data_IF_386958919663
#
_entry.id   IF_386958919663
#
_cell.length_a   1.000
_cell.length_b   1.000
_cell.length_c   1.000
_cell.angle_alpha   90.00
_cell.angle_beta   90.00
_cell.angle_gamma   90.00
#
_symmetry.space_group_name_H-M   'P 1'
#
loop_
_entity.id
_entity.type
_entity.pdbx_description
1 polymer ?
#
# COMPACT_ATOMS: atom_id res chain seq x y z
N UNK A 1 -3.06 7.00 14.60
CA UNK A 1 -3.19 8.86 14.60
C UNK A 1 -3.77 9.07 15.43
N UNK A 2 -3.06 9.26 16.82
CA UNK A 2 -4.63 10.22 17.36
C UNK A 2 -4.20 11.69 16.72
N UNK A 3 -5.60 11.52 15.87
CA UNK A 3 -6.11 12.57 15.60
C UNK A 3 -6.65 13.23 17.17
N UNK A 4 -6.65 14.36 17.60
CA UNK A 4 -7.41 14.93 19.00
C UNK A 4 -7.90 15.63 18.10
N UNK A 5 -9.59 14.93 17.47
CA UNK A 5 -10.57 16.02 17.02
C UNK A 5 -11.61 16.00 18.29
N UNK A 6 -11.69 17.39 18.59
CA UNK A 6 -12.93 17.58 19.54
C UNK A 6 -12.37 18.10 20.71
N UNK A 7 -12.14 19.25 20.36
CA UNK A 7 -12.02 20.68 21.91
C UNK A 7 -12.28 21.94 21.15
N UNK A 8 -13.50 22.55 20.95
CA UNK A 8 -13.76 24.09 20.58
C UNK A 8 -12.48 24.99 21.44
N UNK A 9 -11.83 25.58 20.54
CA UNK A 9 -10.49 25.92 20.73
C UNK A 9 -11.00 27.56 20.82
N UNK A 10 -10.93 28.31 21.99
CA UNK A 10 -11.08 29.44 21.92
C UNK A 10 -9.45 30.30 22.21
N UNK A 11 -9.50 30.98 21.22
CA UNK A 11 -8.11 32.00 20.67
C UNK A 11 -8.94 33.27 21.16
N UNK A 12 -8.20 33.98 22.08
CA UNK A 12 -8.49 34.98 22.74
C UNK A 12 -9.86 35.53 23.26
N UNK A 13 -10.80 34.50 23.55
CA UNK A 13 -12.13 34.85 23.75
C UNK A 13 -12.80 34.35 22.94
N UNK A 14 -12.38 33.90 21.37
CA UNK A 14 -12.90 34.01 20.19
C UNK A 14 -13.27 32.11 20.01
N UNK A 15 -14.30 31.26 20.37
CA UNK A 15 -14.38 30.22 19.94
C UNK A 15 -14.02 29.84 18.17
N UNK A 16 -12.95 29.14 18.25
CA UNK A 16 -12.13 28.71 16.24
C UNK A 16 -12.74 26.97 16.22
N UNK A 17 -13.49 26.83 15.31
CA UNK A 17 -13.78 25.99 14.97
C UNK A 17 -13.21 25.18 13.42
N UNK A 18 -13.09 23.55 13.85
CA UNK A 18 -11.76 22.76 12.85
C UNK A 18 -10.51 22.85 12.73
N UNK A 19 -10.42 22.80 13.95
CA UNK A 19 -8.83 23.17 14.18
C UNK A 19 -8.47 21.46 14.06
N UNK A 20 -7.22 21.74 13.52
CA UNK A 20 -6.68 20.52 13.52
C UNK A 20 -4.66 20.43 14.07
N UNK A 21 -4.90 19.66 14.85
CA UNK A 21 -3.04 19.85 15.88
C UNK A 21 -2.55 19.32 14.54
N UNK A 22 -1.12 19.66 14.57
CA UNK A 22 0.35 18.67 13.87
C UNK A 22 1.43 19.02 15.38
N UNK A 23 2.05 18.31 15.69
CA UNK A 23 3.31 18.38 16.60
C UNK A 23 4.45 18.38 15.96
N UNK A 24 5.50 18.77 16.20
CA UNK A 24 7.08 19.27 15.90
C UNK A 24 7.70 19.11 16.97
N UNK A 25 9.15 18.30 17.14
CA UNK A 25 10.24 18.35 17.82
C UNK A 25 10.18 19.31 18.84
N UNK A 26 10.06 20.50 18.75
CA UNK A 26 9.71 21.65 19.75
C UNK A 26 8.43 22.47 20.10
N UNK A 27 7.72 22.21 19.24
CA UNK A 27 6.17 22.93 19.20
C UNK A 27 4.97 22.43 18.63
N UNK A 28 3.95 22.78 19.17
CA UNK A 28 2.73 22.37 18.39
C UNK A 28 2.54 23.00 17.71
N UNK A 29 1.40 22.66 16.16
CA UNK A 29 1.01 23.03 15.35
C UNK A 29 -0.50 23.29 15.16
N UNK A 30 -1.13 24.83 15.08
CA UNK A 30 -2.54 24.93 14.92
C UNK A 30 -2.51 25.35 13.53
N UNK A 31 -3.25 24.10 12.96
CA UNK A 31 -4.00 24.34 11.40
C UNK A 31 -5.02 25.23 12.13
N UNK A 32 -5.54 25.90 12.22
CA UNK A 32 -6.74 27.43 12.60
C UNK A 32 -7.29 27.35 11.19
N UNK A 33 -8.18 27.31 11.10
CA UNK A 33 -9.85 27.75 10.44
C UNK A 33 -9.26 29.40 10.39
N UNK A 34 -9.72 30.05 8.90
CA UNK A 34 -9.59 31.89 8.85
C UNK A 34 -9.78 32.23 10.37
N UNK A 35 -10.52 31.81 11.13
CA UNK A 35 -10.93 33.09 12.17
C UNK A 35 -9.91 32.72 13.03
N UNK A 36 -8.88 32.24 13.08
CA UNK A 36 -7.67 32.30 13.92
C UNK A 36 -6.61 33.52 13.69
N UNK A 37 -6.22 33.89 12.19
CA UNK A 37 -5.73 35.01 11.96
C UNK A 37 -6.95 36.23 12.50
N UNK A 38 -8.10 36.42 12.08
CA UNK A 38 -8.80 37.11 11.98
C UNK A 38 -9.32 37.51 13.77
N UNK A 39 -8.96 36.54 14.22
CA UNK A 39 -9.28 36.83 15.76
C UNK A 39 -7.86 37.38 16.29
N UNK A 40 -6.99 37.18 15.84
CA UNK A 40 -5.52 37.71 16.27
C UNK A 40 -5.42 39.29 15.43
N UNK A 41 -6.69 39.62 14.80
CA UNK A 41 -6.03 40.80 13.56
C UNK A 41 -6.66 41.19 13.92
N UNK A 42 -8.23 40.89 14.64
CA UNK A 42 -9.05 42.42 15.18
C UNK A 42 -8.57 43.23 16.37
N UNK A 43 -8.28 44.08 15.63
CA UNK A 43 -8.86 45.31 15.41
C UNK A 43 -9.21 45.48 13.88
N UNK A 44 -10.59 45.48 14.27
CA UNK A 44 -11.40 46.57 12.82
C UNK A 44 -12.64 45.53 12.11
N UNK A 45 -13.55 45.34 11.89
CA UNK A 45 -14.52 45.41 10.96
C UNK A 45 -15.61 44.14 11.46
N UNK A 46 -16.73 44.51 10.94
CA UNK A 46 -18.28 44.01 11.39
C UNK A 46 -18.55 43.29 9.62
N UNK A 47 -17.32 42.47 8.62
CA UNK A 47 -17.52 42.47 7.98
C UNK A 47 -18.12 40.68 7.67
N UNK A 48 -19.49 40.51 7.55
CA UNK A 48 -19.94 39.33 7.34
C UNK A 48 -19.51 38.52 6.27
N UNK A 49 -18.52 37.13 6.32
CA UNK A 49 -17.83 36.58 5.70
C UNK A 49 -18.75 35.43 4.67
N UNK A 50 -17.88 35.52 3.34
CA UNK A 50 -18.56 34.75 2.31
C UNK A 50 -17.89 33.17 2.08
N UNK A 51 -18.62 32.24 1.84
CA UNK A 51 -17.90 30.59 1.86
C UNK A 51 -16.73 31.10 0.22
N UNK A 52 -15.84 30.71 0.49
CA UNK A 52 -14.78 30.69 -0.68
C UNK A 52 -13.72 31.93 -1.47
N UNK A 53 -13.58 32.98 -0.53
CA UNK A 53 -12.83 34.25 -1.08
C UNK A 53 -11.70 34.18 0.08
N UNK A 54 -11.39 33.25 0.75
CA UNK A 54 -10.33 33.03 1.51
C UNK A 54 -9.41 32.15 2.00
N UNK A 55 -8.04 31.73 1.87
CA UNK A 55 -7.39 30.24 2.17
C UNK A 55 -7.27 30.16 3.44
N UNK A 56 -6.99 29.16 3.73
CA UNK A 56 -6.67 28.75 5.91
C UNK A 56 -5.49 29.06 5.89
N UNK A 57 -5.91 29.79 7.07
CA UNK A 57 -4.30 30.25 7.78
C UNK A 57 -3.54 29.46 8.22
N UNK A 58 -2.41 29.03 8.42
CA UNK A 58 -1.43 28.48 9.20
C UNK A 58 -0.86 29.00 10.43
N UNK A 59 -2.05 28.76 11.87
CA UNK A 59 -1.04 29.63 12.69
C UNK A 59 -0.15 28.44 13.82
N UNK A 60 1.10 28.90 14.04
CA UNK A 60 2.35 28.13 15.05
C UNK A 60 1.67 28.30 16.19
N UNK A 61 1.55 27.28 16.96
CA UNK A 61 1.29 27.83 18.66
C UNK A 61 2.09 26.70 19.54
N UNK A 62 2.97 27.15 20.00
CA UNK A 62 3.90 26.62 21.14
C UNK A 62 3.20 26.73 22.24
N UNK A 63 2.62 25.10 22.31
CA UNK A 63 2.41 25.25 23.89
C UNK A 63 2.88 25.19 25.18
N UNK A 64 4.38 25.02 24.67
CA UNK A 64 4.85 25.01 26.01
C UNK A 64 5.40 26.62 26.51
N UNK A 65 5.48 27.36 25.49
CA UNK A 65 5.50 29.06 25.63
C UNK A 65 4.00 29.60 25.87
N UNK A 66 3.27 28.93 25.40
CA UNK A 66 1.78 29.43 26.09
C UNK A 66 1.92 29.45 27.84
N UNK A 67 2.33 27.80 28.08
CA UNK A 67 2.21 28.01 29.77
C UNK A 67 3.09 28.65 30.59
N UNK A 68 4.24 29.04 29.97
CA UNK A 68 5.19 30.12 31.06
C UNK A 68 5.29 31.10 30.01
N UNK A 69 5.69 31.98 30.42
CA UNK A 69 5.72 33.71 29.99
C UNK A 69 5.97 34.48 29.31
N UNK A 70 5.67 35.77 29.57
CA UNK A 70 5.21 36.73 27.96
C UNK A 70 6.13 37.12 27.09
N UNK A 71 7.50 36.01 26.85
CA UNK A 71 8.04 36.00 25.75
C UNK A 71 7.81 35.61 24.67
N UNK A 72 6.37 36.15 23.67
CA UNK A 72 6.59 35.28 22.35
C UNK A 72 7.83 34.43 21.56
N UNK A 73 7.92 33.83 21.93
CA UNK A 73 9.39 33.49 20.95
C UNK A 73 8.75 33.09 19.24
N UNK A 74 9.73 34.02 18.67
CA UNK A 74 8.89 34.13 17.20
C UNK A 74 9.21 32.54 16.79
N UNK A 75 7.70 32.27 16.17
CA UNK A 75 7.98 30.73 15.59
C UNK A 75 8.86 31.05 14.23
N UNK A 76 9.63 29.85 14.09
CA UNK A 76 10.31 30.05 12.55
C UNK A 76 9.46 29.54 11.70
N UNK A 77 8.89 30.24 10.45
CA UNK A 77 7.85 29.89 9.53
C UNK A 77 8.55 29.57 8.36
N UNK A 78 10.07 30.08 8.14
CA UNK A 78 10.79 29.26 6.64
C UNK A 78 10.92 27.54 6.72
N UNK A 79 10.38 27.19 7.38
CA UNK A 79 10.09 25.48 6.64
C UNK A 79 9.23 25.54 5.68
N UNK A 80 8.17 26.14 5.56
CA UNK A 80 7.00 26.35 4.89
C UNK A 80 7.33 27.11 4.00
N UNK A 81 8.86 27.82 3.29
CA UNK A 81 9.27 28.17 1.77
C UNK A 81 10.25 26.83 1.91
N UNK A 82 10.10 25.38 1.66
CA UNK A 82 10.68 25.03 1.10
C UNK A 82 10.32 23.51 0.11
N UNK A 83 9.09 24.06 -0.18
CA UNK A 83 8.07 23.75 -1.14
C UNK A 83 6.81 24.67 -1.32
N UNK A 84 6.32 24.70 -2.81
CA UNK A 84 5.32 25.98 -3.11
C UNK A 84 4.08 25.20 -2.19
N UNK A 85 2.84 26.21 -1.89
CA UNK A 85 1.83 25.77 -1.55
C UNK A 85 1.47 25.41 -2.41
N UNK A 86 0.45 24.51 -1.96
CA UNK A 86 -0.74 23.79 -3.00
C UNK A 86 -1.90 25.23 -3.04
N UNK A 87 -2.16 25.35 -4.65
CA UNK A 87 -3.17 26.51 -5.09
C UNK A 87 -4.32 25.65 -4.61
N UNK A 88 -5.37 26.79 -4.33
CA UNK A 88 -6.48 26.29 -3.83
C UNK A 88 -7.68 25.81 -5.29
N UNK A 89 -8.28 24.68 -5.08
CA UNK A 89 -9.04 24.24 -5.96
C UNK A 89 -10.49 24.99 -5.82
N UNK A 90 -11.04 25.25 -6.84
CA UNK A 90 -12.35 25.92 -7.08
C UNK A 90 -13.88 24.56 -6.23
N UNK A 91 -14.36 24.80 -5.41
CA UNK A 91 -15.25 24.15 -4.99
C UNK A 91 -15.03 22.84 -4.21
N UNK A 92 -13.31 22.77 -3.56
CA UNK A 92 -12.64 21.84 -3.02
C UNK A 92 -13.70 21.81 -1.19
N UNK A 93 -13.68 20.73 -0.67
CA UNK A 93 -14.02 20.67 0.67
C UNK A 93 -13.43 21.30 1.54
N UNK A 94 -13.31 22.07 3.17
CA UNK A 94 -12.80 22.38 3.87
C UNK A 94 -11.63 21.19 4.03
N UNK A 95 -12.56 20.19 4.34
CA UNK A 95 -11.79 18.85 5.09
C UNK A 95 -10.48 18.44 3.71
N UNK A 96 -10.60 18.59 2.83
CA UNK A 96 -10.40 18.08 1.64
C UNK A 96 -8.49 19.23 1.86
N UNK A 97 -8.82 20.53 1.91
CA UNK A 97 -8.07 21.59 1.88
C UNK A 97 -7.14 21.69 2.93
N UNK A 98 -7.54 20.73 4.08
CA UNK A 98 -7.05 20.37 5.59
C UNK A 98 -5.95 19.94 5.53
N UNK A 99 -6.17 18.44 4.68
CA UNK A 99 -5.86 17.41 3.94
C UNK A 99 -4.68 17.71 3.62
N UNK A 100 -4.76 18.12 2.02
CA UNK A 100 -4.06 19.23 1.52
C UNK A 100 -2.76 19.68 1.99
N UNK A 101 -3.08 21.27 2.72
CA UNK A 101 -2.32 21.53 3.80
C UNK A 101 -1.86 21.03 4.70
N UNK A 102 -2.02 20.09 5.20
CA UNK A 102 -1.18 19.13 6.15
C UNK A 102 -0.12 18.68 5.64
N UNK A 103 -0.63 17.78 4.34
CA UNK A 103 0.52 16.85 3.61
C UNK A 103 1.60 17.65 3.21
N UNK A 104 1.28 19.21 2.34
CA UNK A 104 2.06 20.29 1.97
C UNK A 104 3.09 19.93 3.20
N UNK A 105 2.82 20.90 4.57
CA UNK A 105 3.79 21.04 5.68
C UNK A 105 4.89 20.22 5.94
N UNK A 106 3.77 19.04 6.53
CA UNK A 106 4.46 17.81 6.42
C UNK A 106 5.91 17.63 5.59
N UNK A 107 5.43 17.94 4.09
CA UNK A 107 6.78 18.10 3.35
C UNK A 107 7.82 19.02 3.17
N UNK A 108 7.42 20.21 3.62
CA UNK A 108 7.78 21.05 3.94
C UNK A 108 9.12 20.77 5.57
N UNK A 109 8.32 20.29 6.10
CA UNK A 109 9.18 19.67 7.48
C UNK A 109 10.73 18.72 6.76
N UNK A 110 9.64 17.80 6.21
CA UNK A 110 10.51 16.44 5.71
C UNK A 110 11.89 17.17 4.91
N UNK A 111 11.34 17.85 3.95
CA UNK A 111 12.45 18.14 3.06
C UNK A 111 13.45 19.68 3.77
N UNK A 112 13.19 20.08 4.94
CA UNK A 112 14.11 20.64 5.52
C UNK A 112 14.85 20.09 6.97
N UNK A 113 13.92 18.75 7.26
CA UNK A 113 14.64 18.02 8.06
C UNK A 113 15.53 16.92 7.63
N UNK A 114 15.75 16.97 6.68
CA UNK A 114 16.23 16.02 5.71
C UNK A 114 17.87 16.06 5.50
N UNK A 115 18.06 17.45 5.48
CA UNK A 115 19.68 17.51 5.66
C UNK A 115 20.70 17.27 7.10
N UNK A 116 19.61 17.45 7.80
CA UNK A 116 19.83 17.39 9.31
C UNK A 116 19.35 16.19 10.08
N UNK A 117 18.81 15.55 9.01
CA UNK A 117 18.27 13.99 9.60
C UNK A 117 19.19 13.02 10.21
N UNK A 118 20.28 12.73 9.77
CA UNK A 118 21.42 11.70 10.95
C UNK A 118 21.46 12.39 12.15
N UNK A 119 22.15 13.97 12.05
CA UNK A 119 22.22 14.39 13.90
C UNK A 119 20.93 14.59 14.51
N UNK A 120 19.39 15.01 14.43
CA UNK A 120 18.73 14.73 14.69
C UNK A 120 18.07 13.27 14.95
N UNK A 121 18.74 12.38 14.22
CA UNK A 121 18.24 11.14 14.69
C UNK A 121 19.30 10.19 16.08
N UNK A 122 20.66 11.03 15.83
CA UNK A 122 21.68 10.64 16.59
C UNK A 122 21.52 11.69 17.82
N UNK A 123 21.21 12.83 18.11
CA UNK A 123 20.49 12.97 19.04
C UNK A 123 18.80 12.79 19.81
N UNK A 124 18.57 11.92 19.17
CA UNK A 124 17.24 11.62 19.71
C UNK A 124 17.95 9.67 20.11
N UNK A 125 18.40 9.04 19.32
CA UNK A 125 19.16 7.44 19.92
C UNK A 125 20.46 7.39 19.06
N UNK A 126 21.43 6.90 19.36
CA UNK A 126 22.75 6.57 18.86
C UNK A 126 22.16 5.33 18.20
N UNK A 127 21.25 3.88 18.85
CA UNK A 127 21.11 2.83 18.45
C UNK A 127 19.98 3.18 16.52
N UNK A 128 19.25 4.49 16.92
CA UNK A 128 18.53 4.66 15.49
C UNK A 128 18.89 5.44 14.70
N UNK A 129 20.35 5.85 14.99
CA UNK A 129 21.03 6.29 13.67
C UNK A 129 22.35 4.89 13.01
N UNK A 130 22.42 4.24 13.99
CA UNK A 130 22.91 2.78 13.38
C UNK A 130 21.55 2.63 12.01
N UNK A 131 20.56 2.56 12.89
CA UNK A 131 19.30 1.83 12.18
C UNK A 131 19.04 2.61 10.82
N UNK A 132 19.56 3.93 10.99
CA UNK A 132 19.45 4.40 9.52
C UNK A 132 20.28 4.17 8.53
N UNK A 133 21.48 4.26 8.96
CA UNK A 133 22.82 4.28 8.06
C UNK A 133 22.55 2.85 7.56
N UNK A 134 22.45 1.93 8.46
CA UNK A 134 21.99 0.46 7.78
C UNK A 134 20.94 0.44 6.97
N UNK A 135 19.58 1.00 6.97
CA UNK A 135 18.96 1.49 5.92
C UNK A 135 19.45 1.80 4.68
N UNK A 136 20.17 2.78 4.97
CA UNK A 136 20.35 3.29 3.68
C UNK A 136 21.39 2.94 3.09
N UNK A 137 22.55 1.84 3.53
CA UNK A 137 22.99 0.69 2.84
C UNK A 137 22.04 -0.17 2.33
N UNK A 138 21.31 -0.97 3.35
CA UNK A 138 20.55 -1.73 2.06
C UNK A 138 19.78 -1.46 1.25
N UNK A 139 19.35 0.00 0.71
CA UNK A 139 18.58 0.30 -0.20
C UNK A 139 19.38 0.89 -1.20
N UNK A 140 20.43 1.58 -0.92
CA UNK A 140 22.00 1.91 -1.71
C UNK A 140 23.06 0.41 -2.10
N UNK A 141 22.09 -0.14 -3.07
CA UNK A 141 23.13 -1.19 -3.84
C UNK A 141 24.01 -0.44 -4.90
N UNK A 142 25.38 -1.67 -4.13
CA UNK A 142 26.42 -1.64 -5.24
C UNK A 142 27.10 -1.06 -6.00
N UNK A 143 27.55 0.51 -6.03
CA UNK A 143 28.13 0.76 -6.65
C UNK A 143 29.06 1.89 -5.69
N UNK A 144 30.58 1.82 -5.65
CA UNK A 144 31.12 2.20 -4.73
C UNK A 144 31.09 4.33 -4.81
N UNK A 145 30.61 5.01 -4.89
CA UNK A 145 30.60 5.82 -4.66
C UNK A 145 29.80 6.38 -3.25
N UNK A 146 30.34 6.71 -2.38
CA UNK A 146 30.02 7.21 -0.81
C UNK A 146 28.85 7.97 -1.34
N UNK A 147 27.82 7.92 -0.84
CA UNK A 147 26.72 8.76 0.14
C UNK A 147 26.46 9.63 -1.38
N UNK A 148 26.24 9.58 -2.32
CA UNK A 148 25.99 10.96 -3.04
C UNK A 148 25.16 9.76 -3.79
N UNK A 149 23.97 9.40 -3.59
CA UNK A 149 22.97 9.61 -4.39
C UNK A 149 22.48 10.90 -4.88
N UNK A 150 22.99 11.04 -6.42
CA UNK A 150 22.84 12.31 -7.14
C UNK A 150 21.24 13.07 -6.66
N UNK A 151 21.61 14.25 -6.21
CA UNK A 151 20.68 15.48 -5.71
C UNK A 151 19.79 16.14 -7.25
N UNK A 152 19.71 15.19 -7.98
CA UNK A 152 18.51 15.38 -9.15
C UNK A 152 17.10 15.65 -8.50
N UNK A 153 15.86 16.63 -8.60
CA UNK A 153 14.97 16.17 -8.58
C UNK A 153 14.60 14.91 -9.36
N UNK A 154 14.43 13.62 -8.48
CA UNK A 154 13.80 13.07 -8.65
C UNK A 154 14.53 11.08 -8.00
N UNK A 155 15.90 11.30 -7.29
CA UNK A 155 16.12 10.44 -6.91
C UNK A 155 15.61 9.80 -4.92
N UNK A 156 14.61 9.15 -5.16
CA UNK A 156 13.88 8.38 -4.44
C UNK A 156 14.73 8.59 -2.64
N UNK A 157 14.44 8.82 -1.57
CA UNK A 157 15.75 8.51 -0.38
C UNK A 157 14.88 8.69 0.74
N UNK A 158 15.73 7.72 1.47
CA UNK A 158 15.25 7.65 2.85
C UNK A 158 14.54 8.81 3.64
N UNK A 159 13.55 8.85 4.01
CA UNK A 159 13.04 10.55 5.01
C UNK A 159 12.44 10.17 6.01
N UNK A 160 12.67 11.22 6.82
CA UNK A 160 12.63 10.72 8.07
C UNK A 160 12.16 12.29 9.27
N UNK A 161 11.45 12.23 10.14
CA UNK A 161 10.85 13.24 10.92
C UNK A 161 11.17 12.35 12.48
N UNK A 162 11.89 13.21 13.67
CA UNK A 162 12.21 13.07 14.36
C UNK A 162 11.30 14.66 15.49
N UNK A 163 10.26 13.93 16.16
CA UNK A 163 8.93 14.62 16.97
C UNK A 163 9.38 14.37 18.39
N UNK A 164 9.04 15.39 19.53
CA UNK A 164 8.75 15.55 20.47
C UNK A 164 8.24 14.71 21.35
N UNK A 165 7.97 14.02 22.26
CA UNK A 165 6.29 13.08 22.54
C UNK A 165 5.88 14.31 23.33
N UNK A 166 4.70 14.60 23.38
CA UNK A 166 3.59 15.34 23.77
C UNK A 166 3.68 14.73 25.24
N UNK A 167 3.51 13.40 25.62
CA UNK A 167 3.45 13.01 27.14
C UNK A 167 4.39 12.89 27.94
N UNK A 168 4.75 13.58 29.15
CA UNK A 168 5.05 13.43 30.23
C UNK A 168 6.24 12.89 30.46
N UNK A 169 6.92 12.66 29.53
CA UNK A 169 7.92 11.60 29.85
C UNK A 169 8.96 11.00 29.15
N UNK A 170 9.31 13.29 28.56
CA UNK A 170 10.49 13.34 27.82
C UNK A 170 10.83 12.33 26.26
N UNK A 171 10.16 11.67 25.77
CA UNK A 171 10.45 10.50 24.41
C UNK A 171 10.24 11.44 23.52
N UNK A 172 11.32 10.62 22.64
CA UNK A 172 11.32 11.11 20.85
C UNK A 172 10.47 10.42 20.03
N UNK A 173 9.22 10.71 19.08
CA UNK A 173 8.64 9.99 18.42
C UNK A 173 9.30 10.04 16.67
N UNK A 174 9.58 9.25 16.07
CA UNK A 174 10.85 8.98 14.96
C UNK A 174 9.71 8.50 13.95
N UNK A 175 9.53 9.39 12.98
CA UNK A 175 9.04 8.77 11.65
C UNK A 175 10.02 8.47 10.53
N UNK A 176 9.96 7.32 10.00
CA UNK A 176 10.87 7.11 8.35
C UNK A 176 10.19 6.74 7.49
N UNK A 177 10.08 7.17 6.57
CA UNK A 177 9.46 6.53 5.06
C UNK A 177 10.65 5.91 4.02
N UNK A 178 10.76 5.06 4.22
CA UNK A 178 11.97 3.93 3.37
C UNK A 178 11.34 3.10 2.06
N UNK A 179 12.27 4.23 0.30
CA UNK A 179 11.50 3.40 -0.46
C UNK A 179 12.04 2.13 -0.91
N UNK A 180 11.32 1.20 -1.49
CA UNK A 180 11.69 -0.17 -1.17
C UNK A 180 11.23 -0.07 -3.05
N UNK A 181 11.63 -1.45 -2.83
CA UNK A 181 11.91 -2.04 -4.44
C UNK A 181 12.63 -1.69 -5.21
N UNK A 182 13.33 -0.42 -5.13
CA UNK A 182 14.29 0.16 -5.71
C UNK A 182 15.33 0.06 -7.02
N UNK A 183 15.79 -1.75 -6.92
CA UNK A 183 16.35 -2.31 -7.86
C UNK A 183 15.49 -3.37 -8.43
N UNK A 184 14.46 -3.52 -8.38
CA UNK A 184 12.97 -4.00 -8.82
C UNK A 184 12.18 -3.47 -10.22
N UNK A 185 12.05 -1.94 -9.79
CA UNK A 185 11.33 -0.85 -9.96
C UNK A 185 10.48 -1.55 -11.44
N UNK A 186 11.35 -1.58 -12.18
CA UNK A 186 10.94 -1.97 -13.73
C UNK A 186 9.93 -3.60 -13.78
N UNK A 187 10.61 -4.08 -13.14
CA UNK A 187 10.65 -5.87 -13.19
C UNK A 187 9.24 -5.67 -12.33
N UNK A 188 8.79 -4.47 -11.14
CA UNK A 188 7.56 -4.60 -10.65
C UNK A 188 6.95 -3.79 -11.26
N UNK A 189 6.55 -2.89 -11.90
CA UNK A 189 6.03 -1.83 -13.37
C UNK A 189 5.57 -2.83 -14.34
N UNK A 190 6.62 -3.36 -14.85
CA UNK A 190 6.36 -4.85 -16.16
C UNK A 190 5.09 -5.85 -15.29
N UNK A 191 5.31 -5.84 -13.70
CA UNK A 191 4.73 -6.71 -13.72
C UNK A 191 3.01 -6.52 -13.31
N UNK A 192 2.57 -5.05 -13.44
CA UNK A 192 1.44 -5.14 -12.83
C UNK A 192 0.69 -3.98 -13.89
N UNK A 193 1.65 -4.19 -15.12
CA UNK A 193 1.14 -3.91 -16.72
C UNK A 193 1.01 -4.98 -16.96
N UNK A 194 1.90 -6.00 -17.21
CA UNK A 194 0.93 -7.57 -17.72
C UNK A 194 -0.30 -8.02 -16.96
N UNK A 195 -0.52 -8.06 -15.90
CA UNK A 195 -1.95 -8.17 -15.29
C UNK A 195 -2.61 -7.12 -15.55
N UNK A 196 -2.48 -5.84 -15.94
CA UNK A 196 -3.53 -5.04 -16.53
C UNK A 196 -4.14 -5.71 -18.09
N UNK A 197 -2.82 -5.80 -18.83
CA UNK A 197 -2.87 -6.56 -20.26
C UNK A 197 -3.92 -7.90 -19.55
N UNK A 198 -3.54 -8.91 -19.34
CA UNK A 198 -4.39 -9.84 -19.05
C UNK A 198 -5.33 -10.13 -18.59
N UNK A 199 -5.83 -9.19 -17.14
CA UNK A 199 -7.16 -8.92 -16.92
C UNK A 199 -8.24 -8.28 -17.92
N UNK A 200 -7.31 -7.63 -19.05
CA UNK A 200 -8.56 -7.03 -20.19
C UNK A 200 -8.86 -7.92 -20.85
N UNK A 201 -7.59 -8.94 -21.55
CA UNK A 201 -8.25 -10.02 -22.07
C UNK A 201 -9.00 -11.01 -21.82
N UNK A 202 -8.95 -11.03 -20.44
CA UNK A 202 -9.91 -11.86 -19.51
C UNK A 202 -11.33 -11.39 -19.25
N UNK A 203 -11.84 -10.20 -19.29
CA UNK A 203 -12.94 -9.19 -19.30
C UNK A 203 -13.50 -8.62 -20.23
N UNK A 204 -12.48 -9.39 -21.43
CA UNK A 204 -13.12 -8.77 -22.94
C UNK A 204 -12.86 -7.50 -22.48
N UNK A 205 -12.37 -6.54 -22.04
CA UNK A 205 -12.27 -4.93 -22.05
C UNK A 205 -11.23 -4.37 -23.04
N UNK A 206 -11.71 -3.86 -23.57
CA UNK A 206 -10.94 -2.92 -25.04
C UNK A 206 -9.48 -2.46 -23.95
N UNK A 207 -8.41 -2.37 -24.47
CA UNK A 207 -6.90 -1.91 -23.80
C UNK A 207 -7.58 -0.59 -24.00
N UNK A 208 -6.83 0.30 -22.86
CA UNK A 208 -6.77 2.20 -22.83
C UNK A 208 -5.11 2.49 -22.62
N UNK A 209 -5.03 3.58 -22.77
CA UNK A 209 -3.77 4.25 -22.01
C UNK A 209 -3.94 4.77 -21.06
N UNK A 210 -5.17 4.71 -20.41
CA UNK A 210 -5.38 5.08 -19.03
C UNK A 210 -5.19 3.45 -18.01
N UNK A 211 -4.71 2.48 -18.55
CA UNK A 211 -4.86 1.57 -18.19
C UNK A 211 -3.45 0.89 -17.70
N UNK A 212 -2.61 1.48 -18.28
CA UNK A 212 -0.92 1.63 -18.54
C UNK A 212 -0.77 2.02 -17.28
N UNK A 213 0.28 1.13 -16.52
CA UNK A 213 0.91 1.98 -15.09
C UNK A 213 2.10 2.45 -15.43
N UNK A 214 2.02 3.88 -15.37
CA UNK A 214 3.41 4.47 -16.01
C UNK A 214 4.36 5.04 -15.22
N UNK A 215 4.00 4.28 -13.48
CA UNK A 215 5.13 3.90 -12.49
C UNK A 215 4.43 3.27 -11.12
N UNK A 216 5.48 2.48 -10.52
CA UNK A 216 4.88 1.72 -8.83
C UNK A 216 6.08 2.56 -8.07
N UNK A 217 5.25 2.74 -6.98
CA UNK A 217 6.13 3.35 -5.84
C UNK A 217 5.89 2.33 -4.78
N UNK A 218 6.82 1.82 -4.10
CA UNK A 218 6.31 1.42 -2.56
C UNK A 218 7.37 1.93 -1.70
N UNK A 219 6.37 2.12 -0.60
CA UNK A 219 7.43 2.92 0.66
C UNK A 219 6.59 2.07 2.04
N UNK A 220 7.91 1.76 2.75
CA UNK A 220 8.09 1.23 4.30
C UNK A 220 7.74 2.85 4.90
N UNK A 221 6.65 2.56 5.93
CA UNK A 221 6.16 3.47 6.87
C UNK A 221 6.73 3.04 8.15
N UNK A 222 7.54 3.24 9.02
CA UNK A 222 7.97 3.33 10.36
C UNK A 222 7.72 4.23 11.45
N UNK A 223 6.86 3.88 12.23
CA UNK A 223 6.81 4.97 13.68
C UNK A 223 7.57 4.13 14.71
N UNK A 224 8.68 4.92 15.03
CA UNK A 224 9.71 4.59 16.60
C UNK A 224 9.41 5.57 17.79
N UNK A 225 9.02 5.10 18.79
CA UNK A 225 8.67 5.67 20.22
C UNK A 225 10.38 5.29 20.61
N UNK A 226 11.42 6.36 21.21
CA UNK A 226 12.46 6.01 21.80
C UNK A 226 12.23 6.80 23.11
N UNK A 227 12.60 5.27 24.15
CA UNK A 227 12.24 6.04 25.48
C UNK A 227 13.44 6.50 26.30
N UNK A 228 13.09 7.54 27.01
CA UNK A 228 14.42 8.30 27.62
C UNK A 228 14.85 7.48 29.20
N UNK A 229 15.53 7.35 29.67
CA UNK A 229 16.68 7.60 29.51
C UNK A 229 17.58 6.43 29.13
N UNK A 230 16.76 5.30 28.77
CA UNK A 230 17.34 4.02 27.91
C UNK A 230 17.95 3.92 26.85
N UNK A 231 17.25 4.71 26.03
CA UNK A 231 17.69 4.99 24.54
C UNK A 231 16.99 3.67 23.69
N UNK A 232 15.90 3.14 24.49
CA UNK A 232 15.29 1.71 23.99
C UNK A 232 14.14 2.17 22.91
N UNK A 233 14.15 1.41 21.83
CA UNK A 233 13.69 1.63 20.39
C UNK A 233 11.79 0.35 20.39
N UNK A 234 10.96 1.17 20.17
CA UNK A 234 10.14 0.58 20.40
C UNK A 234 9.10 0.85 18.81
N UNK A 235 8.88 -0.21 18.10
CA UNK A 235 8.31 0.22 16.49
C UNK A 235 6.65 -0.02 17.09
N UNK A 236 6.02 1.62 17.10
CA UNK A 236 4.21 1.73 17.56
C UNK A 236 3.75 1.62 16.25
N UNK A 237 4.13 1.54 14.79
CA UNK A 237 3.46 1.40 13.60
C UNK A 237 4.17 1.01 12.20
N UNK A 238 4.08 -0.04 11.97
CA UNK A 238 4.83 -0.89 10.63
C UNK A 238 3.19 -0.54 9.67
N UNK A 239 3.87 -0.20 8.46
CA UNK A 239 2.57 0.12 7.21
C UNK A 239 3.25 -0.02 6.08
N UNK A 240 3.23 -0.58 4.88
CA UNK A 240 3.73 -0.50 3.58
C UNK A 240 2.89 0.21 2.94
N UNK A 241 2.97 1.08 2.09
CA UNK A 241 2.17 1.81 0.74
C UNK A 241 2.81 1.44 -0.87
N UNK A 242 1.59 0.65 -1.09
CA UNK A 242 1.68 1.00 -3.26
C UNK A 242 1.10 1.91 -3.76
N UNK A 243 1.85 2.60 -4.16
CA UNK A 243 1.47 3.68 -4.87
C UNK A 243 1.73 3.32 -6.52
N UNK A 244 0.36 3.39 -7.39
CA UNK A 244 0.72 3.04 -8.67
C UNK A 244 -0.16 4.30 -9.31
N UNK A 245 0.73 4.74 -10.62
CA UNK A 245 0.51 5.82 -11.40
C UNK A 245 -0.10 5.21 -12.81
N UNK A 246 -1.14 6.02 -13.27
CA UNK A 246 -1.66 5.90 -14.63
C UNK A 246 -0.82 6.90 -15.54
N UNK A 247 -0.86 5.99 -16.81
CA UNK A 247 -0.31 7.11 -17.75
C UNK A 247 -0.79 7.87 -18.28
N UNK A 248 -2.58 8.18 -17.79
CA UNK A 248 -2.92 9.41 -17.97
C UNK A 248 -3.23 10.33 -16.80
N UNK A 249 -2.03 11.13 -16.37
CA UNK A 249 -2.46 12.13 -15.44
C UNK A 249 -2.93 12.96 -15.72
N UNK A 250 -3.56 13.73 -16.66
CA UNK A 250 -3.77 14.61 -17.44
C UNK A 250 -5.34 15.08 -17.89
N UNK A 251 -5.78 14.33 -18.31
CA UNK A 251 -6.92 14.45 -19.39
C UNK A 251 -8.31 13.43 -19.24
N UNK A 252 -9.22 14.06 -18.83
CA UNK A 252 -10.66 13.00 -18.94
C UNK A 252 -11.26 12.84 -17.97
N UNK A 253 -11.97 13.19 -17.23
CA UNK A 253 -13.17 13.12 -15.63
C UNK A 253 -13.85 12.54 -16.32
N UNK A 254 -13.57 11.17 -17.41
CA UNK A 254 -13.99 9.63 -17.84
C UNK A 254 -13.31 9.23 -17.76
N UNK A 255 -12.04 8.94 -17.05
CA UNK A 255 -11.01 8.17 -17.85
C UNK A 255 -11.17 7.28 -16.27
N UNK A 256 -11.76 5.48 -16.72
CA UNK A 256 -11.70 4.69 -16.34
C UNK A 256 -10.34 3.89 -15.60
N UNK A 257 -9.54 4.29 -14.54
CA UNK A 257 -8.42 3.62 -14.17
C UNK A 257 -8.64 2.07 -13.68
N UNK A 258 -7.60 1.29 -13.73
CA UNK A 258 -7.02 0.07 -13.42
C UNK A 258 -6.15 -0.08 -12.04
N UNK A 259 -6.31 1.25 -11.87
CA UNK A 259 -5.54 1.14 -10.30
C UNK A 259 -5.87 0.64 -8.71
N UNK A 260 -7.29 1.02 -8.67
CA UNK A 260 -7.99 0.52 -7.58
C UNK A 260 -7.59 -1.30 -7.65
N UNK A 261 -8.49 -2.08 -8.90
CA UNK A 261 -8.25 -2.99 -8.92
C UNK A 261 -6.89 -3.74 -9.12
N UNK A 262 -5.74 -3.21 -9.41
CA UNK A 262 -4.53 -3.81 -9.31
C UNK A 262 -4.10 -3.66 -7.81
N UNK A 263 -4.43 -2.46 -7.03
CA UNK A 263 -4.38 -2.62 -5.48
C UNK A 263 -4.91 -3.74 -4.51
N UNK A 264 -5.91 -4.06 -5.33
CA UNK A 264 -6.99 -5.51 -5.02
C UNK A 264 -6.34 -6.71 -5.01
N UNK A 265 -5.27 -6.93 -6.38
CA UNK A 265 -4.72 -8.09 -6.21
C UNK A 265 -3.52 -8.01 -5.71
N UNK A 266 -2.68 -6.83 -4.88
CA UNK A 266 -2.00 -7.66 -4.25
C UNK A 266 -2.13 -7.27 -2.92
N UNK A 267 -1.78 -8.78 -2.09
CA UNK A 267 -2.25 -9.03 -0.66
C UNK A 267 -0.80 -8.06 0.36
N UNK A 268 -1.38 -7.32 0.97
CA UNK A 268 -0.25 -6.90 1.80
C UNK A 268 -0.21 -7.16 3.00
N UNK A 269 -1.26 -8.15 3.29
CA UNK A 269 -1.83 -8.76 5.18
C UNK A 269 -0.35 -9.67 4.98
N UNK A 270 0.16 -9.81 6.10
CA UNK A 270 1.07 -10.77 6.50
C UNK A 270 2.27 -10.78 6.04
N UNK A 271 2.67 -9.42 5.97
CA UNK A 271 4.29 -9.47 5.66
C UNK A 271 4.77 -9.22 6.56
N UNK A 272 6.44 -9.54 6.49
CA UNK A 272 7.04 -9.42 7.76
C UNK A 272 7.27 -8.21 8.25
N UNK A 273 6.95 -8.07 9.74
CA UNK A 273 6.90 -7.00 10.40
C UNK A 273 8.38 -6.90 11.38
N UNK A 274 8.90 -5.66 11.47
CA UNK A 274 10.52 -5.25 11.62
C UNK A 274 10.00 -5.34 13.56
N UNK A 275 11.46 -6.33 13.99
CA UNK A 275 11.08 -6.71 15.52
C UNK A 275 12.57 -5.87 15.88
N UNK A 276 12.65 -4.36 16.33
CA UNK A 276 14.05 -3.41 17.13
C UNK A 276 13.68 -4.43 18.41
N UNK A 277 14.69 -5.21 18.63
CA UNK A 277 15.09 -5.75 19.91
C UNK A 277 16.52 -5.48 19.87
N UNK A 278 16.82 -5.30 20.96
CA UNK A 278 18.52 -5.33 21.53
C UNK A 278 19.33 -6.63 20.63
N UNK A 279 18.56 -7.62 20.76
CA UNK A 279 18.89 -8.80 20.14
C UNK A 279 19.38 -9.31 18.81
N UNK A 280 19.02 -8.26 17.93
CA UNK A 280 19.58 -8.75 16.60
C UNK A 280 18.32 -8.99 15.65
N UNK A 281 17.42 -8.01 15.44
CA UNK A 281 16.68 -7.49 14.42
C UNK A 281 16.72 -6.03 13.90
N UNK A 282 17.32 -5.51 13.10
CA UNK A 282 17.67 -4.18 12.62
C UNK A 282 16.98 -4.07 11.15
N UNK A 283 16.87 -2.88 10.53
CA UNK A 283 16.44 -2.60 8.89
C UNK A 283 17.41 -2.88 8.14
N UNK A 284 18.38 -3.88 8.19
CA UNK A 284 19.80 -4.18 7.81
C UNK A 284 19.47 -5.73 7.07
N UNK A 285 18.55 -6.78 8.53
CA UNK A 285 17.76 -8.32 8.02
C UNK A 285 16.84 -8.39 7.66
N UNK A 286 15.56 -6.76 8.59
CA UNK A 286 14.67 -6.74 7.83
C UNK A 286 13.81 -6.42 6.56
N UNK A 287 14.29 -5.27 5.61
CA UNK A 287 14.36 -4.75 4.72
C UNK A 287 14.70 -6.01 3.09
N UNK A 288 15.96 -6.71 3.35
CA UNK A 288 15.51 -7.85 2.22
C UNK A 288 14.65 -8.87 2.36
N UNK A 289 14.31 -9.21 3.88
CA UNK A 289 13.36 -10.13 3.80
C UNK A 289 11.57 -9.27 3.17
N UNK A 290 11.69 -8.36 3.90
CA UNK A 290 10.32 -7.37 3.77
C UNK A 290 9.93 -7.50 2.05
N UNK A 291 11.51 -7.00 1.28
CA UNK A 291 10.96 -6.65 0.12
C UNK A 291 11.27 -7.97 -0.92
N UNK A 292 11.78 -8.88 -0.93
CA UNK A 292 11.41 -10.45 -1.42
C UNK A 292 10.15 -10.70 -1.42
N UNK A 293 9.55 -10.27 0.06
CA UNK A 293 8.22 -11.07 0.36
C UNK A 293 7.45 -9.85 -0.59
N UNK A 294 7.28 -9.14 -0.37
CA UNK A 294 6.43 -8.01 -0.80
C UNK A 294 6.53 -7.91 -2.48
N UNK A 295 7.69 -7.99 -3.06
CA UNK A 295 8.04 -8.29 -4.44
C UNK A 295 6.97 -9.46 -5.19
N UNK A 296 7.12 -10.79 -4.06
CA UNK A 296 6.35 -12.00 -4.55
C UNK A 296 4.85 -11.80 -4.65
N UNK A 297 4.26 -10.75 -3.46
CA UNK A 297 2.58 -10.07 -3.36
C UNK A 297 2.59 -10.00 -4.91
N UNK A 298 3.76 -8.96 -5.05
CA UNK A 298 3.17 -8.18 -6.63
C UNK A 298 3.04 -8.83 -7.78
N UNK A 299 4.31 -9.75 -7.85
CA UNK A 299 4.31 -10.67 -8.84
C UNK A 299 3.09 -12.36 -9.02
N UNK A 300 2.82 -12.20 -7.69
CA UNK A 300 1.70 -13.38 -7.53
C UNK A 300 0.54 -12.84 -8.54
N UNK A 301 -0.25 -12.09 -8.66
CA UNK A 301 -1.02 -11.75 -9.39
C UNK A 301 -0.90 -12.31 -11.25
N UNK A 302 -0.01 -12.02 -11.59
CA UNK A 302 0.64 -12.04 -13.22
C UNK A 302 0.77 -13.68 -13.04
N UNK A 303 1.17 -14.83 -12.07
CA UNK A 303 1.82 -15.74 -11.96
C UNK A 303 0.18 -17.01 -12.16
N UNK A 304 -0.62 -16.32 -11.30
CA UNK A 304 -2.22 -16.75 -11.56
C UNK A 304 -2.97 -16.76 -12.74
N UNK A 305 -2.69 -14.76 -13.54
CA UNK A 305 -3.21 -14.87 -14.91
C UNK A 305 -2.56 -15.73 -15.59
N UNK A 306 -1.24 -15.91 -15.83
CA UNK A 306 -0.71 -16.54 -16.76
C UNK A 306 -0.79 -18.27 -16.55
N UNK A 307 -1.15 -18.38 -15.48
CA UNK A 307 -1.40 -20.09 -15.29
C UNK A 307 -3.10 -19.65 -15.78
N UNK A 308 -3.84 -19.29 -16.02
CA UNK A 308 -5.29 -18.87 -16.25
C UNK A 308 -4.80 -18.96 -17.92
N UNK A 309 -4.17 -18.14 -18.52
CA UNK A 309 -3.87 -17.68 -19.77
C UNK A 309 -3.37 -19.33 -20.57
N UNK A 310 -2.34 -20.11 -19.68
CA UNK A 310 -2.47 -21.37 -20.39
C UNK A 310 -3.04 -22.31 -20.07
N UNK A 311 -3.92 -22.69 -19.16
CA UNK A 311 -5.69 -23.64 -18.96
C UNK A 311 -6.31 -23.15 -19.74
N UNK A 312 -6.42 -21.58 -20.28
CA UNK A 312 -7.47 -21.36 -21.15
C UNK A 312 -7.02 -22.22 -22.72
N UNK A 313 -5.98 -22.25 -22.62
CA UNK A 313 -5.77 -23.07 -24.19
C UNK A 313 -6.25 -24.74 -24.25
N UNK A 314 -5.99 -25.33 -23.07
CA UNK A 314 -6.57 -26.95 -23.01
C UNK A 314 -8.20 -26.90 -22.61
N UNK A 315 -8.61 -25.75 -21.55
CA UNK A 315 -9.88 -25.98 -21.24
C UNK A 315 -10.86 -25.02 -21.92
N UNK A 316 -10.51 -24.10 -22.62
CA UNK A 316 -11.11 -22.62 -23.12
C UNK A 316 -11.14 -22.21 -22.20
N UNK A 317 -11.59 -20.62 -22.46
CA UNK A 317 -11.72 -19.45 -21.69
C UNK A 317 -12.49 -19.63 -20.51
N UNK A 318 -12.20 -18.69 -19.16
CA UNK A 318 -12.83 -18.84 -17.68
C UNK A 318 -13.78 -18.21 -18.12
N UNK A 319 -15.10 -18.76 -17.33
CA UNK A 319 -16.50 -18.47 -17.63
C UNK A 319 -16.41 -17.54 -16.46
N UNK A 320 -15.82 -17.59 -15.26
CA UNK A 320 -15.67 -16.53 -14.10
C UNK A 320 -14.30 -16.66 -13.58
N UNK A 321 -13.68 -15.67 -13.18
CA UNK A 321 -12.50 -15.46 -13.08
C UNK A 321 -12.31 -13.92 -11.95
N UNK A 322 -11.93 -14.42 -10.26
CA UNK A 322 -11.77 -13.86 -9.77
C UNK A 322 -10.28 -13.57 -9.33
N UNK A 323 -9.09 -12.15 -9.64
CA UNK A 323 -7.96 -12.16 -9.59
C UNK A 323 -7.72 -11.29 -8.47
N UNK A 324 -8.84 -10.68 -7.54
CA UNK A 324 -8.48 -9.69 -6.35
C UNK A 324 -8.40 -10.57 -5.04
N UNK A 325 -7.51 -10.26 -3.81
CA UNK A 325 -7.43 -10.73 -2.92
C UNK A 325 -8.33 -9.99 -1.85
N UNK A 326 -8.81 -8.93 -2.40
CA UNK A 326 -10.09 -8.35 -1.40
C UNK A 326 -11.20 -8.05 -2.03
N UNK A 327 -12.52 -8.17 -1.28
CA UNK A 327 -13.62 -8.28 -1.88
C UNK A 327 -13.82 -6.78 -2.54
N UNK A 328 -14.01 -7.19 -3.77
CA UNK A 328 -14.16 -5.42 -4.79
C UNK A 328 -15.66 -5.06 -4.64
N UNK A 329 -16.15 -4.81 -3.58
CA UNK A 329 -17.64 -4.43 -3.44
C UNK A 329 -18.65 -3.81 -2.27
N UNK A 330 -19.14 -2.94 -2.35
CA UNK A 330 -19.81 -2.20 -1.29
C UNK A 330 -21.07 -2.89 -0.42
N UNK A 331 -20.36 -3.50 0.97
CA UNK A 331 -21.30 -3.83 1.92
C UNK A 331 -20.70 -3.41 3.02
N UNK A 332 -21.52 -2.80 3.97
CA UNK A 332 -21.37 -2.67 5.56
C UNK A 332 -21.20 -4.00 6.12
N UNK A 333 -20.88 -4.94 5.91
CA UNK A 333 -20.39 -6.19 6.19
C UNK A 333 -19.39 -6.83 6.15
N UNK A 334 -18.94 -7.09 7.15
CA UNK A 334 -17.42 -7.12 7.24
C UNK A 334 -17.59 -9.27 6.80
N UNK A 335 -16.83 -9.20 5.60
CA UNK A 335 -16.71 -10.31 5.48
C UNK A 335 -15.46 -10.35 4.96
N UNK A 336 -14.95 -11.90 5.38
CA UNK A 336 -13.17 -11.97 5.70
C UNK A 336 -12.53 -11.89 3.76
N UNK A 337 -11.88 -11.34 3.76
CA UNK A 337 -11.40 -11.25 2.42
C UNK A 337 -11.17 -12.60 1.69
N UNK A 338 -11.56 -13.01 0.58
CA UNK A 338 -11.43 -14.07 -0.32
C UNK A 338 -9.92 -14.33 0.06
N UNK A 339 -9.47 -15.45 0.17
CA UNK A 339 -8.02 -16.16 0.85
C UNK A 339 -6.87 -16.40 -0.54
N UNK A 340 -8.55 -16.91 -1.28
CA UNK A 340 -7.78 -17.73 -2.85
C UNK A 340 -7.99 -16.77 -3.70
N UNK A 341 -7.54 -16.71 -4.74
CA UNK A 341 -7.72 -16.27 -5.99
C UNK A 341 -9.01 -17.84 -7.11
N UNK A 342 -9.56 -17.67 -7.48
CA UNK A 342 -10.78 -18.48 -7.98
C UNK A 342 -10.84 -18.28 -9.77
N UNK A 343 -10.49 -19.56 -10.57
CA UNK A 343 -11.29 -19.94 -11.57
C UNK A 343 -12.11 -20.76 -11.76
N UNK A 344 -13.18 -20.44 -13.24
CA UNK A 344 -14.16 -21.62 -13.43
C UNK A 344 -14.03 -21.77 -14.93
N UNK A 345 -13.91 -22.91 -14.96
CA UNK A 345 -13.82 -23.36 -16.48
C UNK A 345 -15.28 -24.08 -16.72
N UNK A 346 -15.82 -24.02 -18.31
CA UNK A 346 -16.49 -25.42 -18.79
C UNK A 346 -16.10 -26.06 -19.67
N UNK A 347 -15.62 -27.06 -19.60
CA UNK A 347 -14.71 -28.27 -20.27
C UNK A 347 -16.12 -29.34 -20.58
N UNK A 348 -16.03 -29.48 -22.22
CA UNK A 348 -16.86 -30.69 -22.83
C UNK A 348 -15.94 -31.93 -23.03
N UNK A 349 -16.18 -33.13 -22.77
CA UNK A 349 -15.18 -34.15 -23.13
C UNK A 349 -15.65 -34.54 -24.58
N UNK A 350 -14.62 -34.64 -25.00
CA UNK A 350 -15.20 -35.24 -26.24
C UNK A 350 -15.21 -36.10 -26.65
N UNK A 351 -14.89 -36.98 -25.72
CA UNK A 351 -15.58 -38.59 -26.16
C UNK A 351 -17.00 -39.15 -25.86
N UNK A 352 -17.56 -38.26 -24.96
CA UNK A 352 -18.24 -38.96 -23.81
C UNK A 352 -19.86 -37.77 -24.23
N UNK A 353 -19.06 -36.49 -24.72
CA UNK A 353 -19.56 -34.86 -24.56
C UNK A 353 -20.57 -34.73 -23.53
N UNK A 354 -19.87 -35.29 -22.30
CA UNK A 354 -20.41 -35.26 -20.80
C UNK A 354 -19.55 -33.39 -20.74
N UNK A 355 -20.61 -32.74 -20.02
CA UNK A 355 -19.68 -31.32 -19.79
C UNK A 355 -19.76 -31.19 -18.10
N UNK A 356 -18.50 -30.97 -18.26
CA UNK A 356 -17.79 -30.34 -16.19
C UNK A 356 -17.83 -29.14 -16.44
N UNK A 357 -18.12 -28.79 -15.17
CA UNK A 357 -17.34 -27.68 -14.33
C UNK A 357 -16.08 -27.88 -13.82
N UNK A 358 -14.70 -27.00 -13.82
CA UNK A 358 -14.03 -26.85 -13.29
C UNK A 358 -13.41 -25.83 -12.74
N UNK A 359 -13.75 -26.25 -11.14
CA UNK A 359 -13.35 -24.98 -9.75
C UNK A 359 -11.91 -24.92 -9.60
N UNK A 360 -11.48 -23.98 -9.66
CA UNK A 360 -9.92 -23.45 -9.34
C UNK A 360 -9.47 -22.97 -8.36
N UNK A 361 -9.17 -23.12 -6.74
CA UNK A 361 -8.61 -22.25 -6.10
C UNK A 361 -7.20 -22.08 -6.09
N UNK A 362 -6.21 -21.07 -6.01
CA UNK A 362 -5.27 -20.79 -6.13
C UNK A 362 -5.29 -20.14 -4.80
N UNK A 363 -4.72 -20.88 -3.86
CA UNK A 363 -3.77 -20.07 -2.87
C UNK A 363 -2.79 -19.24 -2.83
N UNK A 364 -1.46 -19.47 -3.32
CA UNK A 364 0.00 -19.26 -3.68
C UNK A 364 0.29 -19.64 -4.75
N UNK A 365 1.26 -19.36 -5.34
CA UNK A 365 2.25 -19.11 -6.27
C UNK A 365 2.86 -20.51 -5.91
N UNK A 366 3.78 -21.00 -4.87
CA UNK A 366 4.56 -22.08 -4.11
C UNK A 366 3.93 -23.43 -4.06
N UNK A 367 2.40 -23.20 -3.77
CA UNK A 367 1.40 -24.27 -3.96
C UNK A 367 1.01 -24.72 -5.32
N UNK A 368 0.53 -26.36 -5.15
CA UNK A 368 -0.67 -26.34 -6.12
C UNK A 368 -1.96 -26.38 -6.22
N UNK A 369 -2.89 -25.66 -6.92
CA UNK A 369 -4.17 -24.83 -6.60
C UNK A 369 -5.04 -26.49 -6.22
N UNK A 370 -5.93 -25.67 -5.36
CA UNK A 370 -7.23 -27.41 -5.30
C UNK A 370 -8.21 -26.61 -6.31
N UNK A 371 -8.12 -27.97 -6.82
CA UNK A 371 -9.16 -28.00 -7.92
C UNK A 371 -10.62 -29.17 -8.00
N UNK A 372 -11.71 -28.66 -8.58
CA UNK A 372 -12.75 -29.53 -8.02
C UNK A 372 -13.38 -29.69 -9.53
N UNK A 373 -13.86 -30.96 -9.67
CA UNK A 373 -14.76 -31.44 -10.97
C UNK A 373 -16.12 -31.62 -10.97
N UNK A 374 -16.70 -31.17 -11.66
CA UNK A 374 -18.23 -31.47 -11.23
C UNK A 374 -19.01 -31.66 -12.51
N UNK A 375 -19.52 -33.20 -12.80
CA UNK A 375 -20.46 -33.73 -14.68
C UNK A 375 -21.47 -32.92 -13.93
N UNK A 376 -21.89 -31.81 -14.96
CA UNK A 376 -23.46 -31.15 -15.28
C UNK A 376 -24.16 -31.89 -15.19
N UNK A 377 -24.58 -32.83 -16.40
CA UNK A 377 -25.25 -33.41 -16.28
C UNK A 377 -25.73 -34.56 -15.46
N UNK A 378 -25.53 -34.94 -14.14
CA UNK A 378 -26.12 -35.29 -12.79
C UNK A 378 -26.21 -34.36 -12.07
N UNK A 379 -26.42 -32.98 -12.19
CA UNK A 379 -26.80 -32.01 -11.39
C UNK A 379 -28.48 -32.13 -10.84
N UNK A 380 -29.22 -33.25 -11.58
CA UNK A 380 -30.92 -32.81 -11.67
C UNK A 380 -31.71 -34.01 -11.28
N UNK A 381 -30.58 -35.09 -10.97
CA UNK A 381 -31.23 -35.90 -10.59
C UNK A 381 -31.91 -36.00 -9.27
N UNK A 382 -33.47 -36.26 -8.81
CA UNK A 382 -33.39 -35.52 -7.32
C UNK A 382 -32.69 -37.40 -6.48
N UNK A 383 -32.09 -38.42 -7.09
CA UNK A 383 -31.50 -39.30 -6.40
C UNK A 383 -30.23 -39.75 -6.82
N UNK A 384 -29.26 -38.91 -7.24
CA UNK A 384 -27.86 -39.34 -7.74
C UNK A 384 -26.98 -38.60 -6.76
N UNK A 385 -26.03 -38.69 -6.61
CA UNK A 385 -24.94 -37.83 -5.97
C UNK A 385 -23.94 -36.97 -7.01
N UNK A 386 -24.33 -35.92 -7.00
CA UNK A 386 -23.23 -34.93 -7.43
C UNK A 386 -21.86 -35.74 -7.95
N UNK A 387 -22.05 -35.86 -9.18
CA UNK A 387 -20.32 -36.43 -9.59
C UNK A 387 -19.44 -35.33 -9.29
N UNK A 388 -18.99 -35.21 -7.79
CA UNK A 388 -18.13 -34.01 -7.82
C UNK A 388 -16.83 -34.96 -7.56
N UNK A 389 -15.66 -34.67 -7.71
CA UNK A 389 -14.38 -35.08 -7.68
C UNK A 389 -12.99 -34.00 -7.60
N UNK A 390 -12.43 -34.19 -6.06
CA UNK A 390 -11.33 -33.39 -6.06
C UNK A 390 -9.91 -33.77 -7.01
N UNK A 391 -9.53 -33.23 -7.42
CA UNK A 391 -8.35 -33.58 -8.45
C UNK A 391 -6.88 -33.72 -7.57
N UNK A 392 -5.72 -35.06 -7.96
CA UNK A 392 -5.21 -35.72 -7.18
C UNK A 392 -4.18 -35.42 -7.87
N UNK A 393 -2.81 -34.80 -7.65
CA UNK A 393 -2.24 -34.50 -8.31
C UNK A 393 -0.89 -35.55 -8.16
N UNK A 394 0.01 -36.09 -9.35
CA UNK A 394 0.69 -37.15 -9.12
C UNK A 394 1.84 -36.75 -8.71
N UNK A 395 2.27 -35.67 -8.27
CA UNK A 395 3.58 -34.99 -8.29
C UNK A 395 3.36 -34.08 -7.00
N UNK A 396 4.03 -33.85 -6.14
CA UNK A 396 3.96 -32.72 -4.98
C UNK A 396 4.30 -31.35 -5.20
N UNK A 397 4.24 -30.33 -4.73
CA UNK A 397 4.54 -28.97 -5.01
C UNK A 397 6.32 -29.00 -4.90
N UNK A 398 6.55 -29.61 -4.02
CA UNK A 398 8.30 -29.62 -3.61
C UNK A 398 9.11 -30.38 -4.78
N UNK A 399 8.46 -31.36 -5.83
CA UNK A 399 9.40 -31.67 -6.86
C UNK A 399 9.18 -31.08 -8.45
N UNK A 400 8.46 -29.99 -8.07
CA UNK A 400 8.15 -29.41 -9.49
C UNK A 400 9.41 -28.35 -9.53
N UNK A 401 9.69 -27.94 -10.94
CA UNK A 401 10.56 -26.73 -10.91
C UNK A 401 10.16 -25.37 -10.87
N UNK A 402 10.87 -24.53 -10.45
CA UNK A 402 10.47 -23.28 -9.69
C UNK A 402 10.71 -22.19 -10.99
N UNK A 403 10.26 -21.16 -11.00
CA UNK A 403 10.79 -19.87 -12.22
C UNK A 403 12.15 -18.83 -10.86
N UNK A 404 12.34 -18.22 -12.07
CA UNK A 404 13.46 -17.12 -11.35
C UNK A 404 13.14 -16.40 -9.80
N UNK A 405 11.40 -16.21 -9.81
CA UNK A 405 10.95 -15.67 -8.40
C UNK A 405 10.21 -16.60 -7.49
N UNK A 406 11.06 -18.14 -7.69
CA UNK A 406 10.54 -18.80 -6.77
C UNK A 406 8.81 -19.68 -6.75
N UNK A 407 7.98 -19.12 -7.76
CA UNK A 407 7.04 -19.95 -7.76
C UNK A 407 7.11 -20.97 -8.95
N UNK A 408 6.14 -21.88 -8.22
CA UNK A 408 6.02 -23.25 -9.52
C UNK A 408 5.82 -22.67 -10.70
N UNK A 409 6.75 -23.56 -11.98
CA UNK A 409 6.73 -22.95 -13.18
C UNK A 409 5.30 -23.09 -13.89
N UNK A 410 5.14 -22.16 -14.55
CA UNK A 410 3.75 -21.86 -14.74
C UNK A 410 3.35 -23.09 -16.00
N UNK A 411 4.29 -23.43 -17.13
CA UNK A 411 3.94 -24.50 -17.94
C UNK A 411 4.19 -25.77 -17.44
N UNK A 412 4.66 -26.24 -16.46
CA UNK A 412 4.83 -27.65 -15.53
C UNK A 412 3.34 -27.38 -14.89
N UNK A 413 3.38 -26.35 -14.09
CA UNK A 413 2.12 -26.69 -13.61
C UNK A 413 1.00 -26.69 -14.15
N UNK A 414 0.50 -25.72 -15.27
CA UNK A 414 -0.78 -26.34 -16.24
C UNK A 414 -0.51 -27.27 -16.81
N UNK A 415 0.60 -28.35 -17.48
CA UNK A 415 0.66 -29.30 -17.77
C UNK A 415 -0.11 -30.57 -16.38
N UNK A 416 0.31 -30.54 -15.28
CA UNK A 416 0.14 -31.06 -14.02
C UNK A 416 -1.45 -31.00 -13.68
N UNK A 417 -1.92 -30.10 -13.73
CA UNK A 417 -3.10 -29.70 -13.74
C UNK A 417 -4.11 -29.83 -14.97
N UNK A 418 -3.88 -29.94 -16.27
CA UNK A 418 -4.57 -30.38 -16.81
C UNK A 418 -4.42 -32.16 -16.79
N UNK A 419 -3.26 -32.89 -16.89
CA UNK A 419 -3.36 -34.28 -16.77
C UNK A 419 -4.80 -34.75 -15.38
N UNK A 420 -4.54 -33.98 -14.43
CA UNK A 420 -5.40 -34.00 -13.15
C UNK A 420 -6.60 -34.24 -13.79
N UNK A 421 -7.22 -32.81 -14.21
CA UNK A 421 -8.59 -32.49 -14.62
C UNK A 421 -9.03 -33.69 -15.33
N UNK A 422 -8.02 -34.14 -16.24
CA UNK A 422 -8.72 -35.33 -17.96
C UNK A 422 -8.87 -36.27 -16.69
N UNK A 423 -7.91 -36.66 -15.98
CA UNK A 423 -7.91 -38.47 -15.51
C UNK A 423 -9.17 -38.16 -14.42
N UNK A 424 -9.57 -37.06 -13.80
CA UNK A 424 -10.42 -37.10 -12.81
C UNK A 424 -11.96 -37.00 -13.44
N UNK A 425 -12.36 -36.60 -15.10
CA UNK A 425 -13.24 -36.28 -15.64
C UNK A 425 -13.72 -38.13 -16.52
N UNK A 426 -12.42 -38.92 -16.52
CA UNK A 426 -12.54 -40.19 -16.86
C UNK A 426 -13.16 -40.93 -16.10
N UNK A 427 -12.62 -40.70 -15.00
CA UNK A 427 -13.02 -41.50 -13.66
C UNK A 427 -14.37 -41.46 -13.24
N UNK A 428 -14.80 -40.17 -13.43
CA UNK A 428 -15.98 -39.99 -12.89
C UNK A 428 -17.02 -40.54 -14.14
N UNK A 429 -16.75 -40.74 -15.31
CA UNK A 429 -17.69 -41.28 -16.14
C UNK A 429 -17.90 -42.70 -15.83
N UNK A 430 -16.62 -43.33 -15.78
CA UNK A 430 -16.51 -44.87 -15.18
C UNK A 430 -17.50 -45.16 -14.41
N UNK A 431 -17.31 -44.11 -13.51
CA UNK A 431 -18.24 -44.40 -11.75
C UNK A 431 -19.65 -44.16 -12.27
N UNK A 432 -19.81 -43.53 -13.74
CA UNK A 432 -21.36 -43.25 -13.76
C UNK A 432 -22.30 -44.25 -14.69
N UNK A 433 -21.01 -44.68 -15.67
CA UNK A 433 -21.62 -45.75 -16.29
C UNK A 433 -21.79 -47.20 -15.56
#
# INVERSE_FOLDING_TARGET
>A
MALVREADVCVLGTPVYGVSWFVTHTRTLLLASPTADAAIRRQASDAAWRDGETDLDCVLCDLAACAGTDKREAVDYTFLTALPRPQRIRGQSVGDRQAQLLQWMEACIVCRSQTHLPELLRGASPTLHFEYDSALRSIGGGRGDGGRVGGGPGTRRVQGLVLAAVEGGGGSLVRLRIPLLLERSEKVNAALNNVAVLYCKFSHRVWRTSYQVSAVETDLHVCIRVIPPTGKLTVLSEDVELRIADGSAAADSNNQSLVPFLKSCVDLNGLPKLKLTHEGGGFIDHLPQLEEALYRRIREPLHFLKLMLGLGADLGGPIDLCVSCKAVMRSDIPQTPPTCRTAVFCAVDSESSAAFTVGLHYSSGKELPSIETTCTQYLNRQDSAVLSAKVKYSKPSTTMPRDDDSFLDVEGLRAEVVRGVMECMTLALTAAS
#
